data_IF_149847442781
#
_entry.id   IF_149847442781
#
_cell.length_a   1.000
_cell.length_b   1.000
_cell.length_c   1.000
_cell.angle_alpha   90.00
_cell.angle_beta   90.00
_cell.angle_gamma   90.00
#
_symmetry.space_group_name_H-M   'P 1'
#
loop_
_entity.id
_entity.type
_entity.pdbx_description
1 polymer ?
#
# COMPACT_ATOMS: atom_id res chain seq x y z
N UNK A 1 12.69 9.03 1.98
CA UNK A 1 10.99 8.30 1.65
C UNK A 1 11.31 9.65 2.92
N UNK A 2 9.74 10.10 3.09
CA UNK A 2 8.87 10.13 4.10
C UNK A 2 7.73 9.60 4.32
N UNK A 3 7.53 9.15 5.62
CA UNK A 3 6.61 8.51 6.10
C UNK A 3 5.33 9.52 6.79
N UNK A 4 4.37 9.68 6.18
CA UNK A 4 3.33 9.91 6.80
C UNK A 4 2.26 9.46 6.83
N UNK A 5 2.11 7.92 7.82
CA UNK A 5 1.23 7.38 8.37
C UNK A 5 1.36 6.96 9.57
N UNK A 6 3.20 6.57 10.19
CA UNK A 6 3.26 6.64 11.69
C UNK A 6 3.02 8.31 12.25
N UNK A 7 3.22 9.22 11.55
CA UNK A 7 3.17 10.33 11.95
C UNK A 7 2.66 11.42 10.83
N UNK A 8 0.96 11.75 10.89
CA UNK A 8 1.05 13.13 10.27
C UNK A 8 1.75 14.75 9.65
N UNK A 9 2.41 14.26 8.12
CA UNK A 9 3.37 15.79 7.89
C UNK A 9 2.39 16.55 7.49
N UNK A 10 2.10 17.61 7.88
CA UNK A 10 1.69 18.64 7.29
C UNK A 10 1.90 19.04 5.69
N UNK A 11 1.27 19.82 5.01
CA UNK A 11 1.49 20.08 4.06
C UNK A 11 2.93 20.88 3.42
N UNK A 12 2.72 22.01 4.49
CA UNK A 12 3.69 22.75 4.30
C UNK A 12 5.50 22.29 4.95
N UNK A 13 5.06 20.89 5.46
CA UNK A 13 6.41 20.20 5.95
C UNK A 13 6.86 19.20 4.48
N UNK A 14 5.84 18.74 3.77
CA UNK A 14 6.75 18.20 2.79
C UNK A 14 6.69 18.93 1.71
N UNK A 15 6.40 19.99 1.46
CA UNK A 15 7.13 21.25 0.55
C UNK A 15 8.47 21.88 1.25
N UNK A 16 8.36 22.14 2.13
CA UNK A 16 9.80 21.95 2.57
C UNK A 16 11.13 21.19 2.77
N UNK A 17 10.64 20.01 2.77
CA UNK A 17 11.43 18.68 1.81
C UNK A 17 11.90 18.83 0.84
N UNK A 18 10.63 18.80 0.04
CA UNK A 18 10.89 19.06 -0.91
C UNK A 18 12.19 20.16 -1.61
N UNK A 19 11.89 21.46 -1.43
CA UNK A 19 12.75 22.30 -1.26
C UNK A 19 14.37 21.93 -1.18
N UNK A 20 14.31 21.24 0.10
CA UNK A 20 15.49 20.89 0.75
C UNK A 20 16.07 19.61 0.36
N UNK A 21 15.20 18.87 -0.64
CA UNK A 21 15.49 17.61 -2.08
C UNK A 21 16.25 18.81 -3.20
N UNK A 22 15.45 19.17 -3.60
CA UNK A 22 16.30 19.91 -5.09
C UNK A 22 17.24 20.71 -4.50
N UNK A 23 17.84 21.47 -3.26
CA UNK A 23 19.14 21.72 -3.01
C UNK A 23 20.37 21.00 -3.10
N UNK A 24 19.68 19.68 -2.67
CA UNK A 24 20.62 18.73 -2.18
C UNK A 24 20.63 17.36 -3.90
N UNK A 25 20.18 17.84 -4.88
CA UNK A 25 19.99 17.47 -5.95
C UNK A 25 19.50 15.72 -6.42
N UNK A 26 18.26 15.71 -4.94
CA UNK A 26 17.64 14.46 -5.07
C UNK A 26 16.74 14.81 -6.12
N UNK A 27 15.72 13.72 -6.80
CA UNK A 27 15.13 13.65 -7.89
C UNK A 27 13.99 12.85 -7.73
N UNK A 28 13.89 11.93 -6.69
CA UNK A 28 12.68 10.97 -5.81
C UNK A 28 12.64 11.33 -4.70
N UNK A 29 11.12 11.55 -4.18
CA UNK A 29 10.03 11.40 -3.22
C UNK A 29 9.63 10.31 -3.26
N UNK A 30 10.05 9.23 -2.53
CA UNK A 30 9.36 8.20 -2.13
C UNK A 30 8.61 8.80 -0.64
N UNK A 31 7.20 8.25 -0.88
CA UNK A 31 6.20 8.89 -0.12
C UNK A 31 5.47 7.83 0.15
N UNK A 32 5.84 6.78 1.41
CA UNK A 32 5.27 5.46 2.46
C UNK A 32 4.17 6.64 2.98
N UNK A 33 2.69 6.49 2.56
CA UNK A 33 1.60 7.46 2.49
C UNK A 33 0.64 6.97 3.39
N UNK A 34 0.61 5.33 3.51
CA UNK A 34 -0.19 4.95 4.57
C UNK A 34 0.34 3.62 5.47
N UNK A 35 -0.08 3.32 6.38
CA UNK A 35 0.40 1.77 6.97
C UNK A 35 -0.42 1.55 8.47
N UNK A 36 0.15 1.09 9.02
CA UNK A 36 -0.73 0.35 10.47
C UNK A 36 -1.39 1.28 11.14
N UNK A 37 -0.84 2.53 11.33
CA UNK A 37 -1.25 3.34 12.26
C UNK A 37 -2.06 4.09 11.73
N UNK A 38 -2.34 4.56 10.33
CA UNK A 38 -3.11 5.45 9.88
C UNK A 38 -3.17 5.39 8.64
N UNK A 39 -4.30 5.87 7.78
CA UNK A 39 -4.57 6.29 6.49
C UNK A 39 -5.29 7.53 6.00
N UNK A 40 -4.02 8.48 5.92
CA UNK A 40 -3.88 9.84 5.58
C UNK A 40 -4.73 9.91 3.99
N UNK A 41 -5.02 8.72 3.00
CA UNK A 41 -5.14 9.49 1.83
C UNK A 41 -6.24 9.10 1.61
N UNK A 42 -7.23 10.66 1.36
CA UNK A 42 -8.57 10.31 1.22
C UNK A 42 -8.72 10.11 -0.35
N UNK A 43 -9.65 8.51 -0.51
CA UNK A 43 -9.76 7.92 -1.63
C UNK A 43 -11.08 8.26 -2.00
N UNK A 44 -11.67 9.08 -3.25
CA UNK A 44 -12.47 8.97 -3.85
C UNK A 44 -13.86 7.79 -3.97
N UNK A 45 -12.80 6.67 -4.53
CA UNK A 45 -13.37 5.09 -4.44
C UNK A 45 -14.20 4.78 -3.37
N UNK A 46 -12.81 4.70 -2.51
CA UNK A 46 -13.56 3.84 -0.68
C UNK A 46 -12.94 5.35 0.06
N UNK A 47 -13.95 6.42 0.49
CA UNK A 47 -14.12 7.33 1.35
C UNK A 47 -13.95 6.67 2.72
N UNK A 48 -14.36 5.31 3.13
CA UNK A 48 -14.18 5.26 4.50
C UNK A 48 -12.89 4.92 4.83
N UNK A 49 -11.97 4.65 3.98
CA UNK A 49 -10.80 4.44 4.66
C UNK A 49 -9.96 5.52 5.10
N UNK A 50 -10.40 6.85 4.41
CA UNK A 50 -9.75 7.59 5.66
C UNK A 50 -10.80 7.99 6.47
N UNK A 51 -12.28 8.05 6.57
CA UNK A 51 -13.01 8.41 7.39
C UNK A 51 -12.91 7.69 8.74
N UNK A 52 -12.10 6.28 8.85
CA UNK A 52 -12.22 5.41 10.05
C UNK A 52 -10.54 5.24 10.20
N UNK A 53 -9.82 5.33 9.13
CA UNK A 53 -8.04 4.88 9.17
C UNK A 53 -7.30 5.93 9.31
N UNK A 54 -7.70 7.05 9.19
CA UNK A 54 -6.72 8.29 9.65
C UNK A 54 -6.97 9.02 10.84
N UNK A 55 -5.83 9.34 11.52
CA UNK A 55 -5.29 9.79 13.07
C UNK A 55 -6.88 10.75 13.21
N UNK A 56 -7.26 11.55 12.75
CA UNK A 56 -8.57 12.32 12.73
C UNK A 56 -8.91 13.12 11.37
N UNK A 57 -10.12 13.41 11.47
CA UNK A 57 -10.61 14.12 10.00
C UNK A 57 -9.68 15.29 9.68
N UNK A 58 -9.16 16.15 10.25
CA UNK A 58 -8.33 16.85 9.79
C UNK A 58 -6.50 16.36 9.10
N UNK A 59 -6.13 15.24 9.66
CA UNK A 59 -5.11 14.53 9.29
C UNK A 59 -5.17 13.92 8.02
N UNK A 60 -5.40 14.41 6.89
CA UNK A 60 -6.02 13.55 5.33
C UNK A 60 -5.29 14.37 4.61
N UNK A 61 -5.45 13.77 3.66
CA UNK A 61 -4.65 14.30 1.95
C UNK A 61 -5.70 14.00 1.11
N UNK A 62 -6.43 15.39 0.86
CA UNK A 62 -7.25 14.75 -0.34
C UNK A 62 -6.86 15.03 -1.86
N UNK A 63 -6.92 14.81 -2.70
CA UNK A 63 -7.13 14.50 -3.86
C UNK A 63 -6.05 15.89 -4.57
N UNK A 64 -7.01 16.81 -3.72
CA UNK A 64 -6.22 18.83 -4.47
C UNK A 64 -5.12 18.51 -3.57
N UNK A 65 -4.41 18.05 -2.48
CA UNK A 65 -3.66 17.98 -1.94
C UNK A 65 -2.41 17.14 -3.05
N UNK A 66 -2.74 15.67 -3.09
CA UNK A 66 -1.92 15.36 -3.41
C UNK A 66 -1.85 15.70 -4.96
N UNK A 67 -2.35 16.31 -5.69
CA UNK A 67 -1.87 16.75 -7.17
C UNK A 67 -1.03 18.15 -6.70
N UNK A 68 -1.34 18.87 -5.57
CA UNK A 68 -0.58 20.32 -5.15
C UNK A 68 1.07 20.03 -5.13
N UNK A 69 1.24 18.60 -4.07
CA UNK A 69 2.30 18.03 -3.83
C UNK A 69 2.93 17.86 -5.22
N UNK A 70 2.27 16.76 -5.97
CA UNK A 70 2.75 16.32 -7.19
C UNK A 70 3.32 17.29 -8.23
N UNK A 71 2.30 18.32 -7.89
CA UNK A 71 2.86 20.19 -9.07
C UNK A 71 4.35 20.72 -8.65
N UNK A 72 4.28 20.86 -6.90
CA UNK A 72 5.03 21.27 -6.62
C UNK A 72 6.55 20.98 -6.51
N UNK A 73 6.59 19.09 -6.78
CA UNK A 73 7.98 18.09 -7.03
C UNK A 73 7.57 18.51 -8.39
N UNK A 74 7.20 18.44 -9.32
CA UNK A 74 7.12 18.27 -10.83
C UNK A 74 8.08 19.74 -10.90
N UNK A 75 8.01 21.07 -10.83
CA UNK A 75 8.50 22.11 -11.05
C UNK A 75 9.95 22.03 -10.31
N UNK A 76 9.77 21.09 -9.36
CA UNK A 76 11.83 20.86 -8.80
C UNK A 76 12.42 19.95 -9.40
N UNK A 77 11.88 19.22 -11.05
CA UNK A 77 12.29 17.85 -11.02
C UNK A 77 12.46 16.75 -10.38
N UNK A 78 11.50 16.76 -9.35
CA UNK A 78 11.75 15.74 -8.77
C UNK A 78 10.05 14.67 -8.89
N UNK A 79 10.50 13.90 -8.58
CA UNK A 79 9.11 12.33 -9.26
C UNK A 79 8.47 12.34 -7.73
N UNK A 80 7.96 12.07 -7.90
CA UNK A 80 6.77 11.44 -6.85
C UNK A 80 6.25 10.02 -7.16
N UNK A 81 6.74 8.96 -6.09
CA UNK A 81 6.22 7.77 -6.01
C UNK A 81 5.62 6.93 -4.55
N UNK A 82 4.82 6.85 -4.74
CA UNK A 82 3.93 6.59 -3.90
C UNK A 82 4.19 5.31 -3.56
N UNK A 83 3.68 4.55 -2.48
CA UNK A 83 4.15 3.55 -1.08
C UNK A 83 2.33 3.25 -0.71
N UNK A 84 1.84 2.38 -0.82
CA UNK A 84 0.76 1.39 -0.57
C UNK A 84 1.17 0.14 -0.73
N UNK A 85 2.08 -0.15 0.66
CA UNK A 85 2.05 -0.84 1.24
C UNK A 85 1.36 -2.00 1.59
N UNK A 86 1.32 -3.62 0.84
CA UNK A 86 0.32 -4.54 1.14
C UNK A 86 1.22 -5.77 0.71
N UNK A 87 0.60 -6.84 1.59
CA UNK A 87 -0.16 -6.95 2.22
C UNK A 87 0.25 -6.80 3.28
N UNK A 88 1.16 -6.85 4.02
CA UNK A 88 1.49 -6.36 5.63
C UNK A 88 1.21 -5.46 5.80
N UNK A 89 1.38 -4.27 7.12
CA UNK A 89 1.83 -2.88 7.12
C UNK A 89 0.16 -2.17 6.87
N UNK A 90 -1.38 -2.70 6.73
CA UNK A 90 -2.22 -2.70 6.49
C UNK A 90 -3.61 -2.49 7.63
N UNK A 91 -3.32 -2.80 8.74
CA UNK A 91 -4.37 -2.22 10.10
C UNK A 91 -5.20 -1.52 9.64
N UNK A 92 -4.96 0.09 9.52
CA UNK A 92 -5.37 0.80 9.02
C UNK A 92 -6.62 1.17 7.97
N UNK A 93 -6.27 0.46 7.10
CA UNK A 93 -7.08 -0.27 6.10
C UNK A 93 -8.41 -0.70 6.31
N UNK A 94 -8.05 -1.92 7.05
CA UNK A 94 -9.47 -2.91 7.67
C UNK A 94 -10.23 -2.00 8.49
N UNK A 95 -10.45 -0.84 8.92
CA UNK A 95 -11.59 -0.15 9.51
C UNK A 95 -12.30 0.48 8.79
N UNK A 96 -11.86 0.93 7.30
CA UNK A 96 -12.71 1.61 6.27
C UNK A 96 -12.87 0.51 5.60
N UNK A 97 -12.36 -0.63 5.18
CA UNK A 97 -12.92 -1.83 4.08
C UNK A 97 -12.98 -3.14 5.22
N UNK A 98 -14.23 -3.32 5.30
CA UNK A 98 -14.90 -4.79 5.92
C UNK A 98 -14.18 -5.48 5.00
N UNK A 99 -14.20 -6.56 5.72
CA UNK A 99 -13.63 -8.43 5.03
C UNK A 99 -12.34 -8.32 4.72
N UNK A 100 -11.08 -6.86 4.44
CA UNK A 100 -10.30 -7.30 3.87
C UNK A 100 -9.31 -7.61 4.55
N UNK A 101 -8.72 -7.13 5.85
CA UNK A 101 -8.09 -8.42 6.19
C UNK A 101 -8.20 -9.86 7.00
N UNK A 102 -7.62 -10.60 7.39
CA UNK A 102 -7.38 -11.97 7.90
C UNK A 102 -7.67 -11.52 9.31
N UNK A 103 -9.11 -12.18 9.75
CA UNK A 103 -9.30 -12.25 11.22
C UNK A 103 -8.82 -13.37 11.77
N UNK A 104 -7.96 -13.13 12.93
CA UNK A 104 -6.93 -13.99 13.08
C UNK A 104 -7.47 -15.11 14.62
N UNK A 105 -7.22 -16.27 14.89
CA UNK A 105 -7.58 -17.37 15.41
C UNK A 105 -6.91 -17.94 16.67
N UNK A 106 -7.39 -17.98 17.97
CA UNK A 106 -6.85 -18.34 19.15
C UNK A 106 -7.73 -19.35 19.50
N UNK A 107 -7.40 -21.23 19.60
CA UNK A 107 -7.91 -22.02 20.43
C UNK A 107 -9.22 -22.28 19.53
N UNK A 108 -9.03 -22.16 18.04
CA UNK A 108 -9.93 -22.60 17.57
C UNK A 108 -11.40 -21.18 17.13
N UNK A 109 -11.04 -20.40 17.85
CA UNK A 109 -12.66 -18.75 17.81
C UNK A 109 -11.42 -17.98 17.70
N UNK A 110 -12.14 -17.11 16.38
CA UNK A 110 -11.57 -15.29 16.34
C UNK A 110 -11.28 -15.07 17.90
N UNK A 111 -10.23 -14.47 17.80
CA UNK A 111 -9.47 -13.62 18.65
C UNK A 111 -9.61 -11.94 18.83
N UNK A 112 -10.50 -11.61 17.67
CA UNK A 112 -10.88 -10.03 17.65
C UNK A 112 -9.14 -8.69 16.77
N UNK A 113 -8.82 -9.76 16.36
CA UNK A 113 -7.05 -9.42 15.93
C UNK A 113 -7.54 -9.36 14.70
N UNK A 114 -7.23 -8.52 13.54
CA UNK A 114 -6.51 -8.66 12.91
C UNK A 114 -5.45 -8.54 11.86
N UNK A 115 -5.13 -9.25 10.75
CA UNK A 115 -3.37 -9.48 10.34
C UNK A 115 -3.24 -9.08 8.87
N UNK A 116 -2.73 -9.39 8.26
CA UNK A 116 -2.01 -9.11 6.83
C UNK A 116 -3.45 -9.03 6.14
N UNK A 117 -3.85 -8.38 4.74
CA UNK A 117 -5.14 -8.48 3.91
C UNK A 117 -4.76 -9.97 3.81
N UNK A 118 -6.21 -10.25 3.35
CA UNK A 118 -6.76 -11.94 3.00
C UNK A 118 -6.52 -12.13 1.83
N UNK A 119 -5.62 -12.86 1.11
CA UNK A 119 -5.27 -13.29 -0.09
C UNK A 119 -6.21 -14.33 -0.67
N UNK A 120 -6.81 -14.67 0.23
CA UNK A 120 -7.53 -15.85 0.14
C UNK A 120 -9.10 -15.60 -0.90
N UNK A 121 -9.47 -14.21 -0.80
CA UNK A 121 -10.94 -13.39 -1.50
C UNK A 121 -10.71 -12.90 -2.75
N UNK A 122 -11.52 -13.09 -3.90
CA UNK A 122 -11.75 -12.27 -5.00
C UNK A 122 -12.11 -10.90 -4.65
N UNK A 123 -12.75 -10.68 -3.85
CA UNK A 123 -13.27 -9.24 -3.37
C UNK A 123 -11.79 -8.53 -2.88
N UNK A 124 -10.88 -8.76 -2.55
CA UNK A 124 -9.89 -8.22 -2.12
C UNK A 124 -8.81 -7.66 -3.41
N UNK A 125 -8.80 -8.54 -4.10
CA UNK A 125 -8.87 -8.12 -5.90
C UNK A 125 -9.35 -6.59 -6.85
N UNK A 126 -10.45 -7.16 -6.08
CA UNK A 126 -11.55 -6.26 -6.80
C UNK A 126 -11.42 -4.44 -6.04
N UNK A 127 -11.20 -4.90 -4.74
CA UNK A 127 -10.90 -3.67 -4.20
C UNK A 127 -9.49 -3.07 -4.60
N UNK A 128 -8.48 -4.06 -4.57
CA UNK A 128 -7.21 -3.30 -5.19
C UNK A 128 -6.86 -3.05 -6.09
N UNK A 129 -7.60 -3.48 -7.13
CA UNK A 129 -7.65 -2.76 -8.92
C UNK A 129 -8.72 -1.46 -8.79
N UNK A 130 -9.27 -1.51 -8.26
CA UNK A 130 -10.55 0.17 -7.64
C UNK A 130 -9.53 1.13 -7.22
N UNK A 131 -9.00 0.67 -5.77
CA UNK A 131 -8.04 1.79 -5.11
C UNK A 131 -6.46 1.63 -6.08
N UNK A 132 -6.22 1.31 -6.67
CA UNK A 132 -4.72 1.18 -7.15
C UNK A 132 -5.26 1.68 -9.05
N UNK A 133 -6.40 1.89 -9.38
CA UNK A 133 -6.54 2.48 -10.77
C UNK A 133 -6.91 3.64 -10.35
N UNK A 134 -7.27 4.32 -9.36
CA UNK A 134 -7.52 5.74 -8.38
C UNK A 134 -5.66 6.59 -8.43
N UNK A 135 -5.34 5.62 -7.73
CA UNK A 135 -3.77 5.47 -7.55
C UNK A 135 -3.26 5.94 -8.23
N UNK A 136 -2.90 4.96 -9.70
CA UNK A 136 -2.34 5.28 -10.91
C UNK A 136 -2.59 6.87 -11.73
N UNK A 137 -3.99 7.03 -11.32
CA UNK A 137 -4.42 8.11 -12.17
C UNK A 137 -4.39 9.73 -11.47
N UNK A 138 -3.59 9.55 -9.66
CA UNK A 138 -3.67 10.64 -9.38
C UNK A 138 -1.47 10.61 -9.44
N UNK A 139 -1.40 9.72 -9.52
CA UNK A 139 -0.01 10.22 -9.34
C UNK A 139 0.68 9.37 -10.32
N UNK A 140 1.26 10.17 -11.93
CA UNK A 140 1.78 10.39 -13.10
C UNK A 140 3.06 9.96 -13.21
N UNK A 141 4.02 9.31 -12.30
CA UNK A 141 5.53 8.48 -11.91
C UNK A 141 4.93 7.55 -12.78
N UNK A 142 5.81 6.65 -13.49
CA UNK A 142 5.87 5.58 -14.10
C UNK A 142 6.11 4.46 -13.53
N UNK A 143 6.41 4.45 -11.91
CA UNK A 143 6.46 3.59 -10.80
C UNK A 143 5.81 4.26 -9.76
N UNK A 144 5.47 2.63 -9.12
CA UNK A 144 4.43 2.74 -7.74
C UNK A 144 5.22 1.53 -6.53
N UNK A 145 5.34 2.06 -5.78
CA UNK A 145 5.89 1.12 -5.19
C UNK A 145 4.82 0.48 -4.17
N UNK A 146 4.44 -1.05 -3.98
CA UNK A 146 3.66 -1.58 -3.55
C UNK A 146 3.82 -2.65 -2.35
N UNK A 147 5.25 -2.06 -1.54
CA UNK A 147 5.59 -2.76 -0.75
C UNK A 147 5.76 -3.91 -0.79
N UNK A 148 5.20 -4.90 -0.02
CA UNK A 148 5.42 -6.20 0.07
C UNK A 148 6.79 -6.50 1.48
N UNK A 149 7.13 -6.02 2.65
CA UNK A 149 7.96 -6.16 3.60
C UNK A 149 7.20 -6.84 4.59
N UNK A 150 7.85 -7.11 5.73
CA UNK A 150 7.86 -7.32 6.96
C UNK A 150 6.28 -8.79 7.28
N UNK A 151 5.67 -9.39 6.22
CA UNK A 151 4.42 -9.90 6.74
C UNK A 151 4.64 -10.74 7.27
N UNK A 152 3.70 -10.71 8.91
CA UNK A 152 3.76 -11.67 9.26
C UNK A 152 2.83 -12.90 9.13
N UNK A 153 2.67 -13.98 8.92
CA UNK A 153 2.34 -14.99 8.88
C UNK A 153 1.38 -15.44 9.58
N UNK A 154 1.44 -15.61 11.17
CA UNK A 154 1.00 -15.62 12.14
C UNK A 154 -0.69 -15.77 12.10
N UNK A 155 -0.86 -14.27 11.88
CA UNK A 155 -2.35 -14.65 11.60
C UNK A 155 -2.76 -15.52 10.03
N UNK A 156 -2.54 -15.82 9.20
CA UNK A 156 -2.67 -16.66 8.16
C UNK A 156 -2.65 -18.05 8.58
N UNK A 157 -1.92 -18.31 9.48
CA UNK A 157 -1.29 -19.33 10.11
C UNK A 157 -2.58 -20.40 10.67
N UNK A 158 -3.54 -19.16 11.82
CA UNK A 158 -4.58 -19.12 12.55
C UNK A 158 -5.37 -19.87 12.18
N UNK A 159 -5.85 -18.58 10.55
CA UNK A 159 -6.89 -18.93 10.07
C UNK A 159 -7.46 -20.04 9.49
N UNK A 160 -8.60 -20.58 9.93
CA UNK A 160 -9.14 -21.73 9.01
C UNK A 160 -9.30 -21.41 7.45
N UNK A 161 -10.42 -20.69 6.99
CA UNK A 161 -10.11 -20.35 5.89
C UNK A 161 -9.07 -20.44 4.46
N UNK A 162 -7.55 -19.88 5.51
CA UNK A 162 -6.50 -19.58 4.77
C UNK A 162 -5.55 -20.73 4.37
N UNK A 163 -6.05 -21.69 5.18
CA UNK A 163 -5.48 -22.87 5.23
C UNK A 163 -6.32 -23.88 4.42
N UNK A 164 -7.67 -23.56 4.22
CA UNK A 164 -8.51 -24.34 3.32
C UNK A 164 -8.02 -24.36 1.46
N UNK A 165 -7.82 -22.51 1.62
CA UNK A 165 -7.79 -22.26 0.33
C UNK A 165 -6.22 -22.83 -0.07
N UNK A 166 -5.38 -22.47 0.58
CA UNK A 166 -4.07 -23.07 0.04
C UNK A 166 -3.83 -24.67 -0.02
N UNK A 167 -4.87 -25.43 0.41
CA UNK A 167 -5.15 -27.02 -0.24
C UNK A 167 -5.48 -26.98 -1.70
N UNK A 168 -6.51 -25.85 -1.39
CA UNK A 168 -7.50 -25.90 -3.13
C UNK A 168 -6.53 -25.04 -4.18
N UNK A 169 -5.60 -24.47 -3.84
CA UNK A 169 -4.99 -23.71 -4.43
C UNK A 169 -3.53 -24.05 -4.77
N UNK A 170 -3.21 -25.86 -4.08
CA UNK A 170 -1.93 -26.46 -3.97
C UNK A 170 -0.66 -25.49 -3.57
N UNK A 171 -1.00 -24.65 -2.76
CA UNK A 171 -0.18 -23.95 -1.91
C UNK A 171 0.72 -24.41 -0.73
N UNK A 172 1.35 -24.50 -0.42
CA UNK A 172 2.48 -25.43 0.73
C UNK A 172 2.85 -24.36 1.63
N UNK A 173 3.43 -23.54 1.24
CA UNK A 173 4.46 -22.70 2.59
C UNK A 173 3.23 -21.19 2.30
N UNK A 174 3.17 -20.58 3.62
CA UNK A 174 2.61 -19.04 3.59
C UNK A 174 3.78 -18.07 2.73
N UNK A 175 4.95 -18.49 2.41
CA UNK A 175 5.64 -17.69 1.45
C UNK A 175 5.18 -17.74 0.33
N UNK A 176 4.40 -18.90 -0.09
CA UNK A 176 4.12 -19.03 -1.57
C UNK A 176 2.54 -18.68 -1.07
N UNK A 177 2.24 -18.62 -0.16
CA UNK A 177 0.69 -17.58 -0.45
C UNK A 177 1.03 -16.23 -0.88
N UNK A 178 2.12 -15.48 0.23
CA UNK A 178 2.64 -14.32 -0.13
C UNK A 178 2.77 -14.10 -1.67
N UNK A 179 3.40 -15.31 -2.43
CA UNK A 179 4.14 -15.00 -3.25
C UNK A 179 3.10 -14.89 -4.46
N UNK A 180 1.96 -15.73 -4.26
CA UNK A 180 0.59 -15.67 -5.02
C UNK A 180 -0.20 -14.20 -4.64
N UNK A 181 -0.26 -14.15 -3.33
CA UNK A 181 -0.38 -12.49 -3.07
C UNK A 181 0.09 -11.38 -4.04
N UNK A 182 1.13 -11.33 -3.99
CA UNK A 182 2.40 -10.26 -5.13
C UNK A 182 2.01 -10.37 -6.50
N UNK A 183 1.79 -11.51 -6.80
CA UNK A 183 2.09 -11.87 -8.45
C UNK A 183 0.24 -11.33 -8.89
N UNK A 184 -0.52 -11.88 -8.03
CA UNK A 184 -1.99 -11.44 -8.25
C UNK A 184 -2.02 -9.50 -8.74
N UNK A 185 -1.48 -8.65 -7.55
CA UNK A 185 -1.04 -7.90 -7.53
C UNK A 185 -0.52 -6.93 -8.76
N UNK A 186 0.64 -7.47 -9.00
CA UNK A 186 1.61 -7.22 -10.09
C UNK A 186 0.95 -7.58 -11.24
N UNK A 187 -0.03 -8.56 -11.61
CA UNK A 187 -0.94 -9.03 -13.09
C UNK A 187 -2.02 -7.59 -12.58
N UNK A 188 -2.70 -7.09 -11.99
CA UNK A 188 -3.61 -6.15 -11.30
C UNK A 188 -3.06 -4.66 -12.28
N UNK A 189 -1.69 -4.32 -11.89
CA UNK A 189 -0.88 -2.98 -11.86
C UNK A 189 -0.55 -2.99 -13.15
N UNK A 190 0.13 -4.05 -13.91
CA UNK A 190 0.49 -4.29 -15.06
C UNK A 190 -0.50 -3.65 -15.83
N UNK A 191 -1.59 -4.18 -15.67
CA UNK A 191 -2.73 -3.63 -16.64
C UNK A 191 -3.90 -2.56 -16.20
N UNK A 192 -3.23 -1.68 -15.40
CA UNK A 192 -3.92 -0.11 -14.90
C UNK A 192 -3.58 0.85 -16.10
N UNK A 193 -4.60 1.31 -16.65
CA UNK A 193 -4.31 2.94 -17.72
C UNK A 193 -3.45 3.55 -16.63
N UNK A 194 -2.56 4.67 -17.33
CA UNK A 194 -1.57 5.46 -16.77
C UNK A 194 -1.68 6.69 -17.78
N UNK A 195 -1.45 7.91 -16.93
CA UNK A 195 -1.14 9.18 -17.61
C UNK A 195 -0.51 8.89 -19.13
N UNK A 196 0.70 8.15 -18.79
CA UNK A 196 1.51 7.92 -20.33
C UNK A 196 1.49 6.11 -21.08
N UNK A 197 0.01 5.54 -20.28
CA UNK A 197 0.13 4.40 -21.12
C UNK A 197 -0.49 3.58 -20.24
N UNK A 198 0.78 2.51 -20.08
CA UNK A 198 0.14 0.93 -19.23
C UNK A 198 1.54 1.21 -17.96
N UNK A 199 1.43 0.94 -16.73
CA UNK A 199 2.11 0.90 -16.00
C UNK A 199 2.94 0.09 -16.68
N UNK A 200 4.64 -0.14 -16.57
CA UNK A 200 5.57 -1.36 -17.13
C UNK A 200 5.87 -2.44 -16.52
N UNK A 201 4.87 -3.76 -16.81
CA UNK A 201 4.58 -4.89 -16.57
C UNK A 201 6.14 -5.43 -16.06
N UNK A 202 6.16 -6.07 -14.71
CA UNK A 202 7.23 -6.99 -14.75
C UNK A 202 8.83 -6.70 -14.62
N UNK A 203 9.08 -5.64 -13.97
CA UNK A 203 10.60 -5.46 -13.53
C UNK A 203 10.49 -6.11 -11.98
N UNK A 204 10.86 -7.47 -12.15
CA UNK A 204 11.28 -8.17 -10.65
C UNK A 204 12.06 -7.37 -9.73
N UNK A 205 11.13 -6.81 -8.98
CA UNK A 205 12.49 -5.96 -7.66
C UNK A 205 12.69 -7.52 -6.95
N UNK A 206 12.35 -8.39 -7.12
CA UNK A 206 12.26 -9.48 -6.31
C UNK A 206 13.72 -10.73 -6.24
N UNK A 207 14.70 -10.09 -6.09
CA UNK A 207 15.78 -10.36 -6.32
C UNK A 207 17.12 -9.85 -4.99
N UNK A 208 16.42 -8.79 -4.21
CA UNK A 208 17.45 -8.19 -3.51
C UNK A 208 16.98 -7.06 -2.80
N UNK A 209 15.52 -7.40 -2.49
CA UNK A 209 15.30 -6.51 -1.15
C UNK A 209 15.04 -6.71 0.05
N UNK A 210 15.36 -7.78 0.10
CA UNK A 210 15.57 -8.72 2.01
C UNK A 210 17.08 -8.39 1.95
N UNK A 211 18.24 -8.21 1.28
CA UNK A 211 19.67 -7.03 1.66
C UNK A 211 19.03 -5.29 1.93
N UNK A 212 17.99 -4.81 1.49
CA UNK A 212 18.37 -3.76 1.23
C UNK A 212 17.42 -2.77 2.29
N UNK A 213 16.35 -3.75 2.94
CA UNK A 213 15.46 -3.30 4.33
C UNK A 213 16.23 -3.79 5.53
N UNK A 214 17.67 -4.49 5.47
CA UNK A 214 18.15 -4.70 6.30
C UNK A 214 19.48 -3.74 7.18
N UNK A 215 19.41 -2.37 6.10
CA UNK A 215 20.25 -1.63 6.33
C UNK A 215 19.42 0.13 6.75
N UNK A 216 18.51 0.01 7.58
CA UNK A 216 18.10 0.94 8.63
C UNK A 216 17.20 0.32 9.35
#
# INVERSE_FOLDING_TARGET
MIDTARHFLPMNKIKEMLDLMSMNKYNVLHWHIVDDQSFPYVSDVYPDLSTMGAWDSNRVYTSADIADIVSYATDRGIRVIPEFDTPGHTRSWGDGQPDLLTECYTNGSPNGLYGPIDPSKETTYDFLKALFTEVTSRFPDHYLHLGGDEVPFACWISSPSISEFMVQQNITTYSGLESYYIARLLDIVANLPTANGVMPGGGSFRSDMSSFCSLF
#
